data_IF_262763599303
#
_entry.id   IF_262763599303
#
_cell.length_a   1.000
_cell.length_b   1.000
_cell.length_c   1.000
_cell.angle_alpha   90.00
_cell.angle_beta   90.00
_cell.angle_gamma   90.00
#
_symmetry.space_group_name_H-M   'P 1'
#
loop_
_entity.id
_entity.type
_entity.pdbx_description
1 polymer ?
#
# COMPACT_ATOMS: atom_id res chain seq x y z
N UNK A 1 -32.35 -8.82 23.48
CA UNK A 1 -31.61 -9.40 21.60
C UNK A 1 -31.34 -8.22 21.73
N UNK A 2 -30.02 -7.66 21.68
CA UNK A 2 -29.65 -7.19 21.08
C UNK A 2 -28.01 -7.75 20.85
N UNK A 3 -27.73 -8.30 19.55
CA UNK A 3 -26.01 -8.92 19.71
C UNK A 3 -25.40 -7.87 19.15
N UNK A 4 -24.58 -7.32 20.49
CA UNK A 4 -23.30 -7.15 19.99
C UNK A 4 -22.66 -7.30 18.86
N UNK A 5 -22.35 -6.75 18.21
CA UNK A 5 -21.32 -6.61 16.79
C UNK A 5 -19.75 -6.37 17.86
N UNK A 6 -19.71 -7.92 17.88
CA UNK A 6 -17.71 -8.06 18.36
C UNK A 6 -17.25 -8.00 17.55
N UNK A 7 -16.53 -7.12 17.60
CA UNK A 7 -15.07 -6.18 16.29
C UNK A 7 -13.99 -7.06 17.11
N UNK A 8 -14.10 -8.84 16.93
CA UNK A 8 -13.07 -9.78 17.20
C UNK A 8 -13.02 -10.35 16.39
N UNK A 9 -13.44 -10.13 14.66
CA UNK A 9 -11.83 -11.18 14.19
C UNK A 9 -12.51 -10.61 12.82
N UNK A 10 -10.88 -10.14 12.05
CA UNK A 10 -10.80 -9.96 10.85
C UNK A 10 -10.58 -8.18 10.23
N UNK A 11 -10.30 -7.25 10.42
CA UNK A 11 -9.84 -6.23 10.38
C UNK A 11 -8.04 -6.22 11.47
N UNK A 12 -6.99 -7.22 10.12
CA UNK A 12 -5.70 -6.66 10.66
C UNK A 12 -5.27 -5.79 11.20
N UNK A 13 -4.82 -5.49 12.31
CA UNK A 13 -4.69 -3.88 12.72
C UNK A 13 -3.48 -3.91 12.28
N UNK A 14 -3.49 -2.78 11.50
CA UNK A 14 -1.72 -2.38 10.91
C UNK A 14 -0.77 -2.45 12.59
N UNK A 15 -0.96 -2.07 14.02
CA UNK A 15 -0.41 -2.82 14.57
C UNK A 15 0.37 -3.91 14.94
N UNK A 16 -0.57 -5.03 14.93
CA UNK A 16 -0.77 -6.14 14.64
C UNK A 16 0.49 -6.79 13.49
N UNK A 17 0.18 -5.94 12.59
CA UNK A 17 0.83 -6.51 11.42
C UNK A 17 2.84 -6.35 11.56
N UNK A 18 2.88 -4.50 12.60
CA UNK A 18 3.88 -4.21 12.48
C UNK A 18 4.68 -5.41 14.14
N UNK A 19 4.25 -6.09 14.53
CA UNK A 19 4.93 -6.94 15.55
C UNK A 19 6.05 -7.55 15.60
N UNK A 20 6.11 -8.06 14.28
CA UNK A 20 7.53 -8.99 13.92
C UNK A 20 8.32 -8.42 12.77
N UNK A 21 7.51 -6.99 12.50
CA UNK A 21 8.74 -6.93 10.73
C UNK A 21 8.86 -4.99 10.93
N UNK A 22 10.00 -4.94 10.07
CA UNK A 22 9.73 -3.63 10.71
C UNK A 22 9.27 -2.56 9.97
N UNK A 23 8.88 -3.30 8.49
CA UNK A 23 8.25 -2.40 7.47
C UNK A 23 6.83 -3.33 6.78
N UNK A 24 5.75 -2.81 6.63
CA UNK A 24 4.73 -3.94 5.32
C UNK A 24 5.39 -3.41 3.95
N UNK A 25 4.63 -4.29 3.18
CA UNK A 25 4.91 -3.99 1.69
C UNK A 25 3.50 -4.73 0.83
N UNK A 26 3.42 -3.58 -0.18
CA UNK A 26 2.42 -3.68 -0.90
C UNK A 26 2.65 -3.07 -2.16
N UNK A 27 1.67 -3.69 -3.16
CA UNK A 27 1.88 -2.99 -4.84
C UNK A 27 1.09 -1.46 -4.42
N UNK A 28 1.41 -0.88 -5.12
CA UNK A 28 1.09 0.57 -4.68
C UNK A 28 -0.29 1.14 -5.41
N UNK A 29 -0.47 0.48 -6.50
CA UNK A 29 -1.60 0.39 -7.33
C UNK A 29 -1.98 -1.20 -7.86
N UNK A 30 -3.26 -2.09 -8.12
CA UNK A 30 -3.77 -2.50 -8.30
C UNK A 30 -3.34 -3.20 -9.46
N UNK A 31 -3.00 -2.43 -10.88
CA UNK A 31 -2.97 -2.41 -11.86
C UNK A 31 -1.90 -1.45 -12.10
N UNK A 32 -1.20 -1.84 -13.35
CA UNK A 32 -0.23 -1.02 -14.22
C UNK A 32 -1.33 0.44 -14.76
N UNK A 33 -0.64 1.21 -15.11
CA UNK A 33 -1.28 2.48 -15.94
C UNK A 33 -2.06 2.39 -16.61
N UNK A 34 -3.15 2.75 -16.50
CA UNK A 34 -4.37 2.44 -17.88
C UNK A 34 -4.34 3.55 -18.94
N UNK A 35 -5.11 3.37 -19.93
CA UNK A 35 -4.70 4.51 -20.80
C UNK A 35 -6.06 5.70 -21.01
N UNK A 36 -5.69 6.61 -21.32
CA UNK A 36 -6.67 7.74 -21.24
C UNK A 36 -7.85 7.49 -21.61
N UNK A 37 -9.12 7.58 -20.80
CA UNK A 37 -10.45 7.43 -20.99
C UNK A 37 -10.27 5.80 -20.76
N UNK A 38 -9.80 5.57 -20.63
CA UNK A 38 -10.20 3.49 -20.88
C UNK A 38 -10.79 3.49 -19.31
N UNK A 39 -10.46 4.13 -18.02
CA UNK A 39 -10.67 3.89 -16.91
C UNK A 39 -12.24 4.87 -16.74
N UNK A 40 -13.37 4.54 -16.92
CA UNK A 40 -14.14 5.59 -17.23
C UNK A 40 -15.56 5.27 -15.94
N UNK A 41 -15.69 3.90 -15.66
CA UNK A 41 -16.54 2.98 -14.48
C UNK A 41 -15.72 3.61 -13.49
N UNK A 42 -16.53 4.35 -12.29
CA UNK A 42 -16.46 5.11 -11.20
C UNK A 42 -15.99 3.97 -10.25
N UNK A 43 -16.86 2.90 -9.95
CA UNK A 43 -16.27 2.03 -9.09
C UNK A 43 -14.63 1.70 -9.36
N UNK A 44 -14.23 1.23 -10.50
CA UNK A 44 -13.08 1.10 -11.02
C UNK A 44 -12.28 1.92 -10.98
N UNK A 45 -12.49 3.65 -11.13
CA UNK A 45 -11.32 4.36 -10.49
C UNK A 45 -11.34 4.28 -8.78
N UNK A 46 -12.17 4.05 -8.18
CA UNK A 46 -12.16 3.76 -6.81
C UNK A 46 -11.45 2.78 -6.55
N UNK A 47 -11.51 1.37 -6.99
CA UNK A 47 -10.68 0.07 -6.56
C UNK A 47 -9.09 0.60 -7.03
N UNK A 48 -8.90 1.90 -7.36
CA UNK A 48 -7.03 1.83 -8.05
C UNK A 48 -6.60 2.37 -6.94
N UNK A 49 -7.61 3.01 -5.59
CA UNK A 49 -6.74 3.33 -4.56
C UNK A 49 -6.89 2.25 -3.69
N UNK A 50 -7.59 0.99 -3.51
CA UNK A 50 -7.99 0.14 -3.01
C UNK A 50 -6.79 -0.28 -1.82
N UNK A 51 -5.19 -0.15 -2.43
CA UNK A 51 -4.08 -0.42 -1.31
C UNK A 51 -3.73 0.73 -0.71
N UNK A 52 -4.07 2.02 -0.81
CA UNK A 52 -3.30 3.00 -0.80
C UNK A 52 -4.57 3.82 0.79
N UNK A 53 -5.74 3.68 0.65
CA UNK A 53 -6.55 4.25 1.31
C UNK A 53 -6.66 3.98 2.54
N UNK A 54 -6.20 2.14 3.03
CA UNK A 54 -6.04 1.81 4.14
C UNK A 54 -4.80 2.25 4.80
N UNK A 55 -3.94 2.58 4.23
CA UNK A 55 -2.85 3.12 4.80
C UNK A 55 -2.73 4.65 5.03
N UNK A 56 -3.57 5.66 4.34
CA UNK A 56 -4.08 6.92 4.66
C UNK A 56 -4.78 6.75 6.10
N UNK A 57 -6.07 5.98 5.87
CA UNK A 57 -6.73 5.83 7.09
C UNK A 57 -6.25 5.61 8.49
N UNK A 58 -4.77 4.45 8.50
CA UNK A 58 -4.47 3.84 9.62
C UNK A 58 -3.71 5.11 10.03
N UNK A 59 -3.24 6.00 9.17
CA UNK A 59 -1.90 7.20 9.75
C UNK A 59 -0.51 6.96 9.78
N UNK A 60 -0.33 5.90 9.43
CA UNK A 60 0.77 5.37 9.00
C UNK A 60 1.70 5.81 7.94
N UNK A 61 2.63 5.87 7.75
CA UNK A 61 3.73 6.48 6.62
C UNK A 61 4.28 5.52 5.35
N UNK A 62 3.82 5.80 4.29
CA UNK A 62 4.29 5.16 2.94
C UNK A 62 5.09 6.11 2.30
N UNK A 63 5.79 4.93 1.08
CA UNK A 63 6.67 5.74 0.46
C UNK A 63 6.16 4.78 -1.19
N UNK A 64 5.79 5.33 -1.92
CA UNK A 64 5.73 4.36 -3.53
C UNK A 64 7.41 4.30 -4.04
N UNK A 65 7.95 3.22 -4.65
CA UNK A 65 9.17 3.52 -5.78
C UNK A 65 8.78 2.78 -6.43
N UNK A 66 9.52 2.39 -7.73
CA UNK A 66 9.50 1.92 -8.94
C UNK A 66 10.07 0.68 -8.67
N UNK A 67 9.29 -0.71 -9.12
CA UNK A 67 10.34 -2.34 -8.29
C UNK A 67 10.04 -3.12 -9.95
N UNK A 68 10.15 -2.51 -11.13
CA UNK A 68 10.43 -3.47 -12.54
C UNK A 68 9.36 -2.56 -13.12
N UNK A 69 8.94 -3.51 -14.30
CA UNK A 69 7.99 -3.07 -15.45
C UNK A 69 6.66 -4.00 -15.92
N UNK A 70 5.96 -4.14 -16.48
CA UNK A 70 5.43 -5.01 -17.28
C UNK A 70 4.30 -4.12 -18.21
N UNK A 71 4.72 -5.15 -19.64
CA UNK A 71 4.29 -5.08 -21.00
C UNK A 71 4.41 -3.11 -21.51
N UNK A 72 6.06 -2.47 -20.68
CA UNK A 72 6.41 -1.89 -20.66
C UNK A 72 5.90 -0.58 -19.67
N UNK A 73 5.40 -0.47 -19.12
CA UNK A 73 4.58 0.28 -17.87
C UNK A 73 5.26 0.08 -16.50
N UNK A 74 5.31 0.99 -15.63
CA UNK A 74 6.13 0.60 -14.30
C UNK A 74 5.04 0.22 -13.59
N UNK A 75 6.04 -0.30 -12.72
CA UNK A 75 5.21 -1.30 -11.39
C UNK A 75 5.50 -0.58 -10.36
N UNK A 76 4.47 -0.14 -9.36
CA UNK A 76 4.83 0.58 -7.90
C UNK A 76 5.07 -0.42 -6.92
N UNK A 77 6.12 -0.28 -6.26
CA UNK A 77 5.64 -1.03 -4.73
C UNK A 77 5.62 0.11 -3.72
N UNK A 78 4.61 -0.05 -2.80
CA UNK A 78 4.61 0.48 -1.33
C UNK A 78 5.14 -0.15 -0.35
N UNK A 79 6.34 0.57 0.12
CA UNK A 79 6.89 0.59 1.40
C UNK A 79 6.32 1.03 2.60
N UNK A 80 5.62 0.64 3.64
CA UNK A 80 4.70 1.38 4.64
C UNK A 80 5.59 1.28 5.94
N UNK A 81 5.77 2.12 7.10
CA UNK A 81 6.47 1.98 7.66
C UNK A 81 5.64 2.37 9.06
N UNK A 82 6.28 2.11 10.64
CA UNK A 82 5.67 2.29 11.66
C UNK A 82 5.11 3.85 11.43
N UNK A 83 3.98 4.13 12.58
CA UNK A 83 3.52 5.29 12.99
C UNK A 83 5.09 6.17 13.58
N UNK A 84 4.99 7.65 12.98
CA UNK A 84 6.46 7.72 13.49
C UNK A 84 7.63 7.71 12.93
N UNK A 85 7.99 6.42 12.12
CA UNK A 85 9.20 5.90 12.01
C UNK A 85 9.39 6.22 10.32
N UNK A 86 9.37 7.48 9.78
CA UNK A 86 9.97 7.58 8.45
C UNK A 86 11.19 7.52 8.18
N UNK A 87 11.74 8.09 9.13
CA UNK A 87 13.29 7.71 9.07
C UNK A 87 13.97 6.51 8.71
N UNK A 88 13.17 5.47 8.81
CA UNK A 88 13.41 4.24 8.31
C UNK A 88 13.35 3.82 6.49
N UNK A 89 12.10 4.55 6.46
CA UNK A 89 11.60 4.32 4.85
C UNK A 89 12.42 4.52 3.85
N UNK A 90 13.13 5.84 3.78
CA UNK A 90 13.57 6.23 2.73
C UNK A 90 15.40 4.75 2.68
N UNK A 91 15.90 4.47 3.86
CA UNK A 91 16.89 3.63 3.43
C UNK A 91 16.67 2.16 3.23
N UNK A 92 15.09 1.66 3.32
CA UNK A 92 14.26 0.46 2.43
C UNK A 92 14.30 0.90 1.23
N UNK A 93 13.38 2.20 0.94
CA UNK A 93 13.26 2.55 0.27
C UNK A 93 14.41 2.59 -1.21
N UNK A 94 15.39 3.04 -1.14
CA UNK A 94 16.90 2.99 -1.49
C UNK A 94 17.95 1.73 -2.05
N UNK A 95 17.54 0.66 -0.96
CA UNK A 95 17.46 -0.50 -1.25
C UNK A 95 16.98 -1.42 -2.20
N UNK A 96 15.83 -1.01 -2.38
CA UNK A 96 14.75 -1.71 -3.32
C UNK A 96 14.53 -0.69 -4.81
N UNK A 97 15.23 0.72 -5.06
CA UNK A 97 15.89 1.18 -6.48
C UNK A 97 16.96 1.14 -6.90
N UNK A 98 18.01 0.65 -5.84
CA UNK A 98 18.95 0.10 -5.77
C UNK A 98 19.09 -1.74 -6.89
N UNK A 99 18.29 -2.43 -6.10
CA UNK A 99 18.41 -4.07 -6.79
C UNK A 99 17.76 -3.91 -7.62
N UNK A 100 16.34 -3.15 -8.07
CA UNK A 100 15.04 -3.06 -8.47
C UNK A 100 14.64 -2.01 -9.95
N UNK A 101 15.47 -0.86 -9.69
CA UNK A 101 15.70 0.08 -10.61
C UNK A 101 16.35 0.12 -12.14
#
# INVERSE_FOLDING_TARGET
MAQSIDCHSQSISFDSAFENVDVLIAPTMPTPAFGIGELVDPLSQYLADVNTVPVDLAGVPPVSVPCGSTHGLPIGMQIIGRFFDESRIPGVAAAVEQDMG
#
